data_IF_457689539265
#
_entry.id   IF_457689539265
#
_cell.length_a   1.000
_cell.length_b   1.000
_cell.length_c   1.000
_cell.angle_alpha   90.00
_cell.angle_beta   90.00
_cell.angle_gamma   90.00
#
_symmetry.space_group_name_H-M   'P 1'
#
loop_
_entity.id
_entity.type
_entity.pdbx_description
1 polymer ?
#
# COMPACT_ATOMS: atom_id res chain seq x y z
N UNK A 1 -17.81 9.24 -19.01
CA UNK A 1 -17.77 7.75 -18.24
C UNK A 1 -15.98 7.88 -17.69
N UNK A 2 -16.06 7.19 -16.47
CA UNK A 2 -14.31 7.54 -16.28
C UNK A 2 -14.30 6.26 -16.66
N UNK A 3 -12.27 6.24 -17.21
CA UNK A 3 -11.70 5.03 -18.08
C UNK A 3 -11.39 3.98 -17.01
N UNK A 4 -11.33 4.00 -15.80
CA UNK A 4 -10.83 3.21 -15.03
C UNK A 4 -12.19 2.32 -13.91
N UNK A 5 -12.90 1.52 -13.22
CA UNK A 5 -13.39 1.95 -12.05
C UNK A 5 -12.61 2.05 -11.29
N UNK A 6 -13.50 2.68 -10.15
CA UNK A 6 -12.27 3.52 -8.55
C UNK A 6 -11.78 2.52 -8.47
N UNK A 7 -12.06 1.07 -7.53
CA UNK A 7 -11.21 0.47 -7.47
C UNK A 7 -10.24 0.03 -7.79
N UNK A 8 -10.48 0.12 -9.24
CA UNK A 8 -8.80 -0.37 -10.14
C UNK A 8 -7.76 0.91 -9.64
N UNK A 9 -7.80 2.40 -9.29
CA UNK A 9 -7.55 3.30 -9.01
C UNK A 9 -7.04 3.06 -7.20
N UNK A 10 -7.49 2.86 -7.11
CA UNK A 10 -7.28 2.20 -5.64
C UNK A 10 -5.95 1.42 -5.54
N UNK A 11 -6.49 -0.05 -5.93
CA UNK A 11 -5.56 -0.85 -5.91
C UNK A 11 -4.29 -0.85 -6.41
N UNK A 12 -3.88 0.04 -7.65
CA UNK A 12 -2.97 0.83 -8.07
C UNK A 12 -2.55 2.03 -7.15
N UNK A 13 -2.95 2.62 -6.69
CA UNK A 13 -2.38 3.37 -5.43
C UNK A 13 -1.80 2.84 -4.44
N UNK A 14 -2.02 1.51 -3.86
CA UNK A 14 -1.52 0.87 -3.09
C UNK A 14 -0.71 0.23 -2.97
N UNK A 15 -0.25 0.13 -4.19
CA UNK A 15 1.28 -0.80 -4.71
C UNK A 15 1.93 0.66 -4.78
N UNK A 16 1.44 1.68 -5.45
CA UNK A 16 2.39 2.87 -4.75
C UNK A 16 2.59 3.69 -3.82
N UNK A 17 1.76 2.91 -2.76
CA UNK A 17 2.34 3.44 -1.44
C UNK A 17 3.31 1.92 -0.56
N UNK A 18 2.97 1.15 -0.76
CA UNK A 18 4.09 -0.24 -0.57
C UNK A 18 5.33 0.06 -0.99
N UNK A 19 5.48 0.54 -2.81
CA UNK A 19 6.81 0.73 -3.51
C UNK A 19 7.71 2.47 -1.98
N UNK A 20 6.84 3.28 -1.81
CA UNK A 20 7.24 4.16 -1.35
C UNK A 20 7.62 3.87 0.42
N UNK A 21 7.05 2.79 0.72
CA UNK A 21 7.29 2.16 1.89
C UNK A 21 8.23 1.49 2.00
N UNK A 22 8.72 0.40 1.28
CA UNK A 22 9.80 0.19 0.97
C UNK A 22 10.81 0.82 0.83
N UNK A 23 11.36 2.10 0.05
CA UNK A 23 12.12 2.66 -0.04
C UNK A 23 12.78 3.44 1.34
N UNK A 24 11.80 3.89 2.18
CA UNK A 24 12.03 4.18 3.55
C UNK A 24 12.14 3.60 4.29
N UNK A 25 11.68 1.93 4.21
CA UNK A 25 12.06 1.19 5.56
C UNK A 25 12.44 -0.20 4.24
N UNK A 26 13.49 -0.32 4.47
CA UNK A 26 14.21 -1.75 3.27
C UNK A 26 13.95 -2.66 4.33
N UNK A 27 13.57 -3.00 5.17
CA UNK A 27 13.05 -4.49 6.24
C UNK A 27 11.83 -4.54 6.26
N UNK A 28 10.71 -3.89 5.86
CA UNK A 28 9.24 -3.92 5.67
C UNK A 28 8.74 -5.28 4.95
N UNK A 29 8.00 -5.91 5.40
CA UNK A 29 7.45 -7.00 4.91
C UNK A 29 5.87 -6.55 4.75
N UNK A 30 5.28 -7.08 3.51
CA UNK A 30 4.13 -6.47 3.08
C UNK A 30 2.98 -7.87 3.71
N UNK A 31 1.73 -7.63 4.06
CA UNK A 31 1.31 -8.58 4.07
C UNK A 31 -0.21 -8.60 3.15
N UNK A 32 -1.20 -8.16 3.72
CA UNK A 32 -2.65 -7.69 2.57
C UNK A 32 -2.66 -6.37 2.73
N UNK A 33 -3.30 -6.01 0.99
CA UNK A 33 -3.63 -4.49 0.68
C UNK A 33 -5.16 -4.64 0.20
N UNK A 34 -6.06 -4.70 0.77
CA UNK A 34 -7.45 -4.83 -0.21
C UNK A 34 -7.97 -3.61 -0.17
N UNK A 35 -8.68 -2.84 -1.53
CA UNK A 35 -9.64 -1.67 -1.36
C UNK A 35 -11.00 -1.88 -0.52
N UNK A 36 -11.07 -0.95 0.19
CA UNK A 36 -12.19 -0.60 0.85
C UNK A 36 -13.23 0.27 0.70
N UNK A 37 -14.49 0.46 0.83
CA UNK A 37 -15.67 1.35 0.95
C UNK A 37 -14.81 2.91 -0.27
N UNK A 38 -14.10 3.60 0.83
CA UNK A 38 -13.46 5.06 1.01
C UNK A 38 -12.10 4.65 0.69
N UNK A 39 -11.64 3.68 0.07
CA UNK A 39 -9.93 3.88 0.04
C UNK A 39 -9.00 2.59 0.23
N UNK A 40 -8.12 2.57 0.11
CA UNK A 40 -7.38 1.49 0.88
C UNK A 40 -6.28 1.52 1.82
N UNK A 41 -6.00 0.19 2.04
CA UNK A 41 -4.88 -0.06 3.25
C UNK A 41 -3.95 -0.96 2.91
N UNK A 42 -2.39 -0.70 3.72
CA UNK A 42 -1.56 -1.99 3.66
C UNK A 42 -1.17 -2.12 4.92
N UNK A 43 -1.62 -3.46 5.21
CA UNK A 43 -0.55 -4.23 6.29
C UNK A 43 0.28 -4.36 6.39
N UNK A 44 1.36 -4.17 6.59
CA UNK A 44 3.00 -4.68 6.82
C UNK A 44 3.49 -4.37 8.27
N UNK A 45 4.59 -5.02 8.50
CA UNK A 45 5.39 -4.97 9.64
C UNK A 45 7.08 -4.72 9.65
N UNK A 46 7.10 -3.88 10.14
CA UNK A 46 8.39 -3.20 10.07
C UNK A 46 9.41 -3.17 10.86
N UNK A 47 10.73 -4.19 10.93
CA UNK A 47 11.33 -4.13 12.25
C UNK A 47 12.18 -2.64 12.35
N UNK A 48 11.68 -1.81 13.59
CA UNK A 48 12.04 -1.07 13.67
C UNK A 48 13.44 -1.09 14.64
N UNK A 49 14.45 -1.07 13.90
CA UNK A 49 15.90 -0.94 14.66
C UNK A 49 15.77 0.54 15.64
N UNK A 50 16.06 0.35 17.04
CA UNK A 50 16.28 1.38 17.91
C UNK A 50 17.67 2.10 17.32
N UNK A 51 17.85 3.28 16.59
CA UNK A 51 18.93 3.57 16.66
C UNK A 51 19.61 4.02 17.39
#
# INVERSE_FOLDING_TARGET
MEKYPIATIRHTLAHVMAYAVKQMFPETKFGIGPVIEDGFYIHSATKILPK
#
